data_IF_398274423745
#
_entry.id   IF_398274423745
#
_cell.length_a   1.000
_cell.length_b   1.000
_cell.length_c   1.000
_cell.angle_alpha   90.00
_cell.angle_beta   90.00
_cell.angle_gamma   90.00
#
_symmetry.space_group_name_H-M   'P 1'
#
loop_
_entity.id
_entity.type
_entity.pdbx_description
1 polymer ?
#
# COMPACT_ATOMS: atom_id res chain seq x y z
N UNK A 1 -8.14 11.66 34.05
CA UNK A 1 -7.56 12.18 32.23
C UNK A 1 -8.54 13.74 31.87
N UNK A 2 -7.96 15.04 32.85
CA UNK A 2 -8.77 16.53 32.37
C UNK A 2 -8.13 16.69 31.14
N UNK A 3 -9.59 16.68 29.85
CA UNK A 3 -9.58 16.87 28.93
C UNK A 3 -9.24 18.74 28.79
N UNK A 4 -8.05 19.23 28.18
CA UNK A 4 -7.14 20.40 28.16
C UNK A 4 -8.40 21.23 26.70
N UNK A 5 -8.67 21.88 26.97
CA UNK A 5 -8.88 23.07 25.55
C UNK A 5 -8.16 24.07 24.66
N UNK A 6 -7.78 23.92 24.00
CA UNK A 6 -6.43 24.16 23.12
C UNK A 6 -6.99 25.45 21.94
N UNK A 7 -7.26 26.54 22.09
CA UNK A 7 -7.47 27.58 21.43
C UNK A 7 -6.40 28.13 20.23
N UNK A 8 -6.80 27.83 19.28
CA UNK A 8 -5.59 27.81 18.53
C UNK A 8 -5.65 29.45 18.20
N UNK A 9 -4.66 29.95 17.53
CA UNK A 9 -4.16 31.58 17.01
C UNK A 9 -5.29 32.17 16.55
N UNK A 10 -5.89 33.24 16.46
CA UNK A 10 -6.29 33.45 14.86
C UNK A 10 -5.88 34.00 13.84
N UNK A 11 -6.03 33.31 13.01
CA UNK A 11 -5.78 33.74 11.42
C UNK A 11 -6.43 34.78 10.75
N UNK A 12 -5.93 35.96 9.96
CA UNK A 12 -6.42 36.38 9.24
C UNK A 12 -6.59 36.60 8.39
N UNK A 13 -7.16 35.94 7.17
CA UNK A 13 -7.34 35.47 6.00
C UNK A 13 -7.67 36.42 4.99
N UNK A 14 -6.90 36.28 3.79
CA UNK A 14 -6.85 37.53 2.72
C UNK A 14 -8.39 37.72 2.41
N UNK A 15 -8.47 39.17 2.10
CA UNK A 15 -10.07 39.48 1.36
C UNK A 15 -10.37 38.16 0.47
N UNK A 16 -9.45 38.01 -0.34
CA UNK A 16 -9.55 37.05 -1.82
C UNK A 16 -10.28 35.57 -1.35
N UNK A 17 -9.42 34.89 0.05
CA UNK A 17 -9.30 33.80 0.58
C UNK A 17 -10.87 33.79 1.61
N UNK A 18 -11.64 35.05 1.66
CA UNK A 18 -12.74 34.91 2.62
C UNK A 18 -14.05 34.94 1.89
N UNK A 19 -13.34 35.61 0.44
CA UNK A 19 -14.31 35.61 -1.00
C UNK A 19 -14.41 34.47 -1.46
N UNK A 20 -13.28 33.64 -1.59
CA UNK A 20 -13.66 32.20 -2.01
C UNK A 20 -14.09 31.30 -1.11
N UNK A 21 -14.39 31.74 0.07
CA UNK A 21 -15.39 30.99 1.04
C UNK A 21 -16.67 31.48 0.98
N UNK A 22 -17.08 32.33 0.36
CA UNK A 22 -18.85 32.71 0.37
C UNK A 22 -18.62 34.03 1.32
N UNK A 23 -17.77 34.54 1.83
CA UNK A 23 -17.41 35.72 2.80
C UNK A 23 -17.43 35.03 4.09
N UNK A 24 -17.22 33.81 4.66
CA UNK A 24 -17.43 33.21 6.28
C UNK A 24 -15.99 33.32 6.32
N UNK A 25 -15.98 34.27 8.02
CA UNK A 25 -14.90 34.54 8.52
C UNK A 25 -14.30 33.40 9.20
N UNK A 26 -15.07 32.23 9.84
CA UNK A 26 -15.09 31.22 10.38
C UNK A 26 -14.45 30.24 9.53
N UNK A 27 -14.82 30.04 8.29
CA UNK A 27 -14.33 29.38 7.29
C UNK A 27 -13.16 29.44 7.14
N UNK A 28 -12.75 30.71 6.63
CA UNK A 28 -11.36 31.14 6.17
C UNK A 28 -10.55 31.09 7.18
N UNK A 29 -10.59 31.47 8.36
CA UNK A 29 -9.78 31.03 9.45
C UNK A 29 -9.62 29.77 9.78
N UNK A 30 -10.62 28.77 9.84
CA UNK A 30 -10.46 27.30 9.90
C UNK A 30 -9.50 26.61 9.13
N UNK A 31 -9.56 27.05 7.41
CA UNK A 31 -8.95 26.26 6.47
C UNK A 31 -7.46 27.22 6.83
N UNK A 32 -7.12 28.09 7.05
CA UNK A 32 -5.32 28.77 7.58
C UNK A 32 -5.08 28.19 8.78
N UNK A 33 -6.13 27.52 9.92
CA UNK A 33 -5.50 27.34 11.27
C UNK A 33 -5.50 25.55 10.60
N UNK A 34 -5.35 25.06 9.56
CA UNK A 34 -5.88 23.47 9.35
C UNK A 34 -4.40 23.45 7.96
N UNK A 35 -3.34 24.69 7.69
CA UNK A 35 -2.47 24.61 7.16
C UNK A 35 -2.78 24.95 5.83
N UNK A 36 -4.11 24.96 5.04
CA UNK A 36 -4.56 25.72 3.97
C UNK A 36 -4.57 27.51 3.76
N UNK A 37 -3.41 27.37 3.23
CA UNK A 37 -3.21 29.11 3.74
C UNK A 37 -3.05 30.18 2.36
N UNK A 38 -3.30 29.32 1.00
CA UNK A 38 -3.62 29.63 -0.22
C UNK A 38 -5.42 30.02 -0.64
N UNK A 39 -5.47 30.96 -1.16
CA UNK A 39 -6.97 30.67 -2.32
C UNK A 39 -6.68 29.25 -3.12
N UNK A 40 -5.75 29.10 -4.31
CA UNK A 40 -5.61 28.15 -4.82
C UNK A 40 -5.45 26.82 -3.76
N UNK A 41 -5.04 26.54 -2.77
CA UNK A 41 -5.08 25.47 -1.57
C UNK A 41 -6.41 25.10 -1.17
N UNK A 42 -6.98 25.95 -0.83
CA UNK A 42 -8.34 26.00 -0.47
C UNK A 42 -9.49 25.75 -1.19
N UNK A 43 -9.42 26.62 -2.80
CA UNK A 43 -9.75 25.55 -3.65
C UNK A 43 -10.14 24.33 -4.27
N UNK A 44 -8.69 24.02 -3.96
CA UNK A 44 -8.46 22.36 -4.45
C UNK A 44 -9.35 21.16 -3.41
N UNK A 45 -8.79 21.66 -2.36
CA UNK A 45 -9.47 21.16 -0.73
C UNK A 45 -11.24 21.34 -1.00
N UNK A 46 -11.77 22.34 -0.94
CA UNK A 46 -12.98 22.85 -1.38
C UNK A 46 -14.04 21.87 -2.11
N UNK A 47 -13.27 22.12 -3.51
CA UNK A 47 -13.84 21.41 -4.57
C UNK A 47 -13.12 20.57 -5.53
N UNK A 48 -13.70 19.45 -5.38
CA UNK A 48 -13.34 18.34 -6.32
C UNK A 48 -12.54 18.21 -7.61
N UNK A 49 -13.59 19.25 -8.59
CA UNK A 49 -13.28 19.61 -9.62
C UNK A 49 -12.01 20.18 -9.83
N UNK A 50 -11.30 20.89 -8.63
CA UNK A 50 -9.79 21.54 -8.32
C UNK A 50 -8.88 20.94 -7.90
N UNK A 51 -9.11 19.59 -7.46
CA UNK A 51 -8.28 18.51 -6.82
C UNK A 51 -7.70 18.23 -7.76
N UNK A 52 -5.98 18.18 -7.85
CA UNK A 52 -4.93 16.80 -8.65
C UNK A 52 -4.76 16.16 -7.76
N UNK A 53 -4.75 14.63 -7.77
CA UNK A 53 -4.28 14.21 -7.62
C UNK A 53 -2.48 14.06 -7.65
N UNK A 54 -1.94 13.39 -6.38
CA UNK A 54 -0.78 13.11 -6.67
C UNK A 54 -0.14 12.28 -7.86
N UNK A 55 0.61 12.53 -8.37
CA UNK A 55 1.44 11.35 -9.42
C UNK A 55 1.43 10.29 -9.06
N UNK A 56 0.60 9.12 -9.68
CA UNK A 56 1.11 7.75 -9.04
C UNK A 56 2.20 7.51 -8.74
N UNK A 57 3.47 8.10 -9.51
CA UNK A 57 5.04 7.80 -9.34
C UNK A 57 5.54 7.95 -7.32
N UNK A 58 4.41 8.95 -7.23
CA UNK A 58 4.73 9.28 -5.51
C UNK A 58 4.90 7.84 -4.70
N UNK A 59 3.99 6.98 -4.93
CA UNK A 59 3.83 5.54 -4.48
C UNK A 59 5.02 4.65 -4.53
N UNK A 60 5.61 4.50 -3.59
CA UNK A 60 6.81 3.84 -3.56
C UNK A 60 6.76 2.75 -3.88
N UNK A 61 7.57 2.24 -5.41
CA UNK A 61 7.50 0.98 -5.93
C UNK A 61 6.28 0.60 -7.14
N UNK A 62 5.41 1.78 -6.77
CA UNK A 62 4.07 1.73 -8.37
C UNK A 62 5.17 0.70 -9.34
N UNK A 63 5.57 1.51 -10.00
CA UNK A 63 6.18 0.94 -11.95
C UNK A 63 6.34 -0.06 -11.39
N UNK A 64 7.43 -1.11 -10.77
CA UNK A 64 7.69 -2.22 -10.08
C UNK A 64 6.43 -2.64 -10.02
N UNK A 65 5.25 -2.44 -9.34
CA UNK A 65 4.17 -3.34 -9.17
C UNK A 65 3.01 -3.15 -10.83
N UNK A 66 3.28 -2.68 -11.64
CA UNK A 66 2.68 -2.39 -12.60
C UNK A 66 3.17 -3.17 -13.28
N UNK A 67 4.55 -2.99 -13.69
CA UNK A 67 5.58 -3.81 -14.67
C UNK A 67 5.45 -5.39 -14.59
N UNK A 68 5.13 -5.66 -12.95
CA UNK A 68 4.76 -6.92 -12.48
C UNK A 68 3.76 -7.93 -13.11
N UNK A 69 2.32 -6.45 -12.53
CA UNK A 69 1.35 -6.59 -13.15
C UNK A 69 0.64 -6.91 -14.68
N UNK A 70 2.20 -6.60 -15.68
CA UNK A 70 1.09 -5.94 -17.08
C UNK A 70 2.26 -7.91 -16.98
N UNK A 71 3.27 -8.06 -16.82
CA UNK A 71 3.72 -9.48 -16.95
C UNK A 71 3.08 -10.38 -16.69
N UNK A 72 2.58 -10.07 -15.81
CA UNK A 72 1.49 -11.60 -15.34
C UNK A 72 0.05 -11.49 -16.32
N UNK A 73 -0.29 -10.41 -16.77
CA UNK A 73 -1.45 -10.32 -17.53
C UNK A 73 -1.30 -11.04 -18.47
N UNK A 74 0.63 -10.14 -19.11
CA UNK A 74 0.45 -11.00 -20.76
C UNK A 74 0.87 -12.46 -20.78
N UNK A 75 1.24 -13.25 -19.66
CA UNK A 75 1.55 -14.52 -19.76
C UNK A 75 0.35 -15.08 -19.30
N UNK A 76 -0.80 -14.50 -19.11
CA UNK A 76 -1.80 -15.46 -19.01
C UNK A 76 -1.81 -15.97 -17.40
N UNK A 77 -1.11 -15.50 -16.16
CA UNK A 77 -1.06 -15.56 -14.95
C UNK A 77 -2.17 -15.86 -14.48
N UNK A 78 -2.47 -16.67 -13.61
CA UNK A 78 -3.81 -16.39 -12.33
C UNK A 78 -3.22 -15.29 -11.65
N UNK A 79 -4.23 -14.40 -11.26
CA UNK A 79 -4.19 -13.39 -10.27
C UNK A 79 -5.00 -13.88 -9.22
N UNK A 80 -4.42 -13.67 -7.61
CA UNK A 80 -5.89 -13.39 -6.86
C UNK A 80 -5.44 -12.38 -6.50
N UNK A 81 -6.28 -11.50 -6.02
CA UNK A 81 -6.69 -10.22 -5.37
C UNK A 81 -7.17 -10.53 -4.04
N UNK A 82 -6.71 -9.72 -3.19
CA UNK A 82 -6.65 -10.13 -1.33
C UNK A 82 -6.98 -8.75 -0.72
N UNK A 83 -8.44 -7.96 -0.82
CA UNK A 83 -8.67 -7.05 0.03
C UNK A 83 -8.57 -7.57 1.72
N UNK A 84 -9.02 -5.97 2.10
CA UNK A 84 -9.80 -5.89 3.64
C UNK A 84 -11.48 -6.02 3.76
N UNK A 85 -11.58 -6.36 4.75
CA UNK A 85 -13.57 -6.19 5.12
C UNK A 85 -13.92 -4.92 4.92
N UNK A 86 -13.59 -4.03 5.20
CA UNK A 86 -13.96 -2.75 5.65
C UNK A 86 -14.11 -1.99 4.01
N UNK A 87 -14.94 -0.67 4.20
CA UNK A 87 -14.94 0.18 2.81
C UNK A 87 -14.11 0.27 2.03
N UNK A 88 -12.85 0.34 2.97
CA UNK A 88 -11.88 0.87 1.95
C UNK A 88 -10.98 -0.49 1.13
N UNK A 89 -11.63 -1.85 1.71
CA UNK A 89 -10.55 -2.91 1.15
C UNK A 89 -11.47 -3.16 0.24
N UNK A 90 -12.86 -3.41 0.52
CA UNK A 90 -14.03 -3.73 -0.19
C UNK A 90 -13.56 -3.10 -1.89
N UNK A 91 -13.73 -1.60 -1.82
CA UNK A 91 -14.02 -0.72 -2.95
C UNK A 91 -12.75 -0.80 -3.54
N UNK A 92 -11.55 -0.78 -3.27
CA UNK A 92 -10.47 -0.95 -3.64
C UNK A 92 -10.14 -2.66 -4.18
N UNK A 93 -10.59 -3.96 -3.68
CA UNK A 93 -10.75 -4.86 -4.39
C UNK A 93 -11.76 -4.70 -5.64
N UNK A 94 -13.21 -4.04 -5.59
CA UNK A 94 -13.73 -4.10 -6.67
C UNK A 94 -13.09 -3.30 -7.91
N UNK A 95 -12.28 -2.33 -7.56
CA UNK A 95 -11.03 -1.15 -8.66
C UNK A 95 -10.54 -2.58 -8.95
N UNK A 96 -9.81 -2.94 -8.53
CA UNK A 96 -8.57 -3.94 -9.02
C UNK A 96 -9.07 -5.07 -9.56
N UNK A 97 -10.41 -5.83 -8.59
CA UNK A 97 -10.53 -7.23 -10.02
C UNK A 97 -11.20 -6.50 -11.20
N UNK A 98 -12.48 -5.45 -11.34
CA UNK A 98 -12.75 -4.88 -12.80
C UNK A 98 -11.49 -4.59 -13.62
N UNK A 99 -10.61 -3.96 -12.93
CA UNK A 99 -9.59 -3.93 -13.75
C UNK A 99 -9.35 -4.70 -14.76
N UNK A 100 -8.32 -5.71 -13.67
CA UNK A 100 -7.49 -6.17 -14.45
C UNK A 100 -8.54 -7.44 -14.82
N UNK A 101 -9.72 -8.01 -14.48
CA UNK A 101 -11.00 -8.97 -15.49
C UNK A 101 -11.06 -7.89 -16.84
N UNK A 102 -11.01 -6.47 -16.89
CA UNK A 102 -11.08 -6.10 -18.37
C UNK A 102 -9.70 -6.00 -19.13
N UNK A 103 -8.67 -6.13 -18.84
CA UNK A 103 -7.36 -6.87 -19.32
C UNK A 103 -7.11 -8.10 -19.55
N UNK A 104 -7.54 -9.16 -19.07
CA UNK A 104 -7.24 -10.17 -19.00
C UNK A 104 -8.17 -11.37 -19.62
N UNK A 105 -7.88 -12.76 -19.66
CA UNK A 105 -8.88 -13.47 -20.43
C UNK A 105 -9.43 -13.70 -18.89
N UNK A 106 -11.04 -14.32 -18.95
CA UNK A 106 -12.13 -14.37 -18.28
C UNK A 106 -11.17 -16.01 -17.29
N UNK A 107 -11.39 -15.83 -16.08
CA UNK A 107 -11.47 -17.08 -15.26
C UNK A 107 -10.01 -16.72 -14.58
N UNK A 108 -9.37 -15.37 -14.95
CA UNK A 108 -7.75 -15.16 -14.45
C UNK A 108 -7.42 -14.30 -12.93
N UNK A 109 -8.85 -14.04 -12.98
CA UNK A 109 -8.57 -12.60 -11.56
C UNK A 109 -9.58 -13.34 -11.07
N UNK A 110 -9.73 -14.14 -9.55
CA UNK A 110 -10.36 -14.37 -8.31
C UNK A 110 -9.97 -13.34 -7.49
N UNK A 111 -10.74 -13.10 -6.47
CA UNK A 111 -10.20 -12.46 -4.93
C UNK A 111 -10.98 -13.19 -3.88
N UNK A 112 -10.00 -12.42 -2.59
CA UNK A 112 -10.64 -13.00 -1.47
C UNK A 112 -10.98 -12.27 -0.29
N UNK A 113 -12.14 -11.56 0.26
CA UNK A 113 -12.12 -10.62 1.17
C UNK A 113 -12.14 -11.31 2.49
N UNK A 114 -11.61 -11.06 3.41
CA UNK A 114 -12.05 -11.81 4.58
C UNK A 114 -12.98 -11.81 5.12
N UNK A 115 -13.45 -13.05 6.11
CA UNK A 115 -15.03 -12.56 6.45
C UNK A 115 -14.60 -12.25 8.30
N UNK A 116 -14.59 -10.70 8.73
CA UNK A 116 -14.30 -10.24 9.82
C UNK A 116 -14.02 -11.31 11.27
N UNK A 117 -15.61 -11.68 11.16
CA UNK A 117 -15.83 -12.81 12.54
C UNK A 117 -15.37 -13.63 12.64
N UNK A 118 -14.84 -14.56 10.72
CA UNK A 118 -14.03 -15.93 10.95
C UNK A 118 -12.93 -16.24 10.96
N UNK A 119 -12.30 -14.61 10.30
CA UNK A 119 -10.80 -14.33 9.39
C UNK A 119 -10.42 -13.20 10.31
N UNK A 120 -11.33 -12.59 10.61
CA UNK A 120 -10.64 -10.96 11.08
C UNK A 120 -10.28 -10.39 10.00
N UNK A 121 -9.00 -9.27 10.48
CA UNK A 121 -8.65 -8.59 8.69
C UNK A 121 -7.64 -9.77 8.56
N UNK A 122 -6.72 -8.90 7.38
CA UNK A 122 -5.45 -9.57 6.88
C UNK A 122 -4.91 -10.95 6.28
N UNK A 123 -3.88 -11.21 5.65
CA UNK A 123 -4.22 -12.39 4.94
C UNK A 123 -3.50 -13.84 6.17
N UNK A 124 -4.50 -14.43 6.26
CA UNK A 124 -4.68 -15.15 6.81
C UNK A 124 -4.04 -16.52 6.62
N UNK A 125 -2.88 -17.10 6.38
CA UNK A 125 -2.11 -17.95 6.19
C UNK A 125 -2.45 -19.57 5.55
N UNK A 126 -3.52 -19.87 6.72
CA UNK A 126 -4.61 -21.16 6.41
C UNK A 126 -5.45 -20.75 5.13
N UNK A 127 -6.10 -19.51 5.13
CA UNK A 127 -6.79 -19.45 4.48
C UNK A 127 -6.14 -18.76 2.66
N UNK A 128 -4.77 -18.53 2.93
CA UNK A 128 -4.02 -18.58 1.62
C UNK A 128 -4.08 -19.89 0.81
N UNK A 129 -3.25 -20.97 2.21
CA UNK A 129 -3.45 -22.53 1.74
C UNK A 129 -4.34 -22.76 1.33
N UNK A 130 -5.33 -22.85 1.63
CA UNK A 130 -6.67 -23.34 0.56
C UNK A 130 -6.74 -22.98 -0.41
N UNK A 131 -6.78 -21.43 -1.13
CA UNK A 131 -6.43 -20.73 -2.23
C UNK A 131 -4.92 -21.43 -3.07
N UNK A 132 -3.78 -22.24 -2.71
CA UNK A 132 -2.87 -22.51 -3.37
C UNK A 132 -2.72 -24.07 -3.04
N UNK A 133 -3.84 -24.66 -2.61
CA UNK A 133 -4.35 -26.14 -3.02
C UNK A 133 -5.73 -26.70 -3.30
N UNK A 134 -6.04 -25.31 -4.43
CA UNK A 134 -7.47 -25.77 -5.03
C UNK A 134 -6.56 -26.59 -6.65
N UNK A 135 -6.69 -27.73 -6.93
CA UNK A 135 -6.18 -28.12 -7.95
C UNK A 135 -6.70 -27.47 -9.02
N UNK A 136 -8.12 -26.49 -9.00
CA UNK A 136 -8.91 -26.13 -10.01
C UNK A 136 -8.56 -25.03 -10.72
N UNK A 137 -7.85 -23.83 -9.88
CA UNK A 137 -7.21 -23.16 -9.93
C UNK A 137 -6.21 -22.70 -8.79
N UNK A 138 -4.85 -22.57 -9.43
CA UNK A 138 -3.98 -21.82 -8.38
C UNK A 138 -3.65 -20.28 -8.90
N UNK A 139 -3.11 -19.73 -7.99
CA UNK A 139 -2.12 -18.36 -8.53
C UNK A 139 -1.22 -18.33 -8.69
N UNK A 140 -0.16 -17.42 -9.42
CA UNK A 140 0.81 -17.51 -9.62
C UNK A 140 1.08 -15.73 -8.90
N UNK A 141 0.05 -15.24 -9.08
CA UNK A 141 0.48 -13.57 -8.51
C UNK A 141 -0.64 -13.58 -7.24
N UNK A 142 0.03 -13.19 -6.17
CA UNK A 142 -0.79 -12.73 -4.78
C UNK A 142 -0.48 -10.68 -5.08
N UNK A 143 -1.80 -9.87 -5.22
CA UNK A 143 -2.02 -8.80 -5.48
C UNK A 143 -2.82 -8.26 -4.18
N UNK A 144 -2.08 -7.63 -2.96
CA UNK A 144 -3.11 -7.50 -1.71
C UNK A 144 -3.57 -5.69 -1.95
N UNK A 145 -4.86 -5.40 -1.56
CA UNK A 145 -5.54 -3.71 -1.43
C UNK A 145 -5.74 -3.60 0.24
N UNK A 146 -5.34 -2.55 0.87
CA UNK A 146 -6.13 -2.01 2.11
C UNK A 146 -5.43 -3.34 3.14
N UNK A 147 -4.49 -4.21 2.85
CA UNK A 147 -3.96 -5.50 4.05
C UNK A 147 -2.28 -5.90 3.50
N UNK A 148 -1.96 -6.34 4.29
CA UNK A 148 -0.99 -7.49 3.69
C UNK A 148 0.48 -6.74 4.71
N UNK A 149 0.80 -5.49 4.96
CA UNK A 149 1.78 -4.66 5.44
C UNK A 149 2.48 -5.59 6.67
N UNK A 150 1.73 -6.00 7.73
CA UNK A 150 2.26 -7.18 8.62
C UNK A 150 1.85 -8.74 8.55
N UNK A 151 1.93 -9.13 7.39
CA UNK A 151 1.24 -10.25 7.06
C UNK A 151 2.57 -11.55 6.47
N UNK A 152 3.21 -11.11 7.57
CA UNK A 152 4.89 -11.98 7.47
C UNK A 152 4.87 -13.69 6.64
N UNK A 153 4.09 -14.20 7.41
CA UNK A 153 3.82 -15.62 7.64
C UNK A 153 3.16 -15.94 5.89
N UNK A 154 1.85 -14.88 5.93
CA UNK A 154 1.35 -15.43 4.65
C UNK A 154 2.25 -15.27 3.11
N UNK A 155 2.91 -14.22 3.00
CA UNK A 155 4.24 -13.49 2.24
C UNK A 155 4.72 -14.84 2.08
N UNK A 156 5.33 -15.10 2.90
CA UNK A 156 6.54 -16.23 3.09
C UNK A 156 6.13 -17.62 2.71
N UNK A 157 4.77 -17.71 2.60
CA UNK A 157 4.04 -19.00 2.21
C UNK A 157 3.88 -19.15 0.83
N UNK A 158 3.20 -17.86 0.42
CA UNK A 158 3.13 -17.41 -0.91
C UNK A 158 4.55 -17.45 -1.83
N UNK A 159 5.91 -17.10 -1.58
CA UNK A 159 6.94 -17.08 -1.71
C UNK A 159 7.43 -18.34 -1.77
N UNK A 160 7.27 -19.10 -0.79
CA UNK A 160 7.76 -20.71 -1.21
C UNK A 160 6.93 -21.81 -1.82
N UNK A 161 5.71 -21.12 -2.44
CA UNK A 161 4.85 -21.54 -3.39
C UNK A 161 5.06 -21.11 -4.98
N UNK A 162 5.95 -20.06 -4.65
CA UNK A 162 6.52 -19.32 -6.18
C UNK A 162 5.40 -18.50 -6.91
N UNK A 163 4.87 -18.10 -5.86
CA UNK A 163 4.15 -16.60 -6.05
C UNK A 163 4.47 -15.50 -5.73
N UNK A 164 4.46 -14.46 -7.24
CA UNK A 164 5.01 -13.24 -7.08
C UNK A 164 3.92 -12.61 -6.13
N UNK A 165 4.54 -12.10 -5.51
CA UNK A 165 3.53 -10.69 -4.11
C UNK A 165 3.82 -9.41 -4.84
N UNK A 166 2.50 -8.76 -4.74
CA UNK A 166 2.54 -7.13 -4.61
C UNK A 166 1.31 -7.14 -3.78
N UNK A 167 2.24 -6.46 -2.54
CA UNK A 167 1.63 -5.75 -1.49
C UNK A 167 1.56 -4.03 -2.22
N UNK A 168 -0.35 -4.22 -1.45
CA UNK A 168 -0.88 -2.51 -1.40
C UNK A 168 -1.68 -2.38 -0.32
N UNK A 169 -0.63 -1.32 0.56
CA UNK A 169 -1.66 -1.24 1.86
C UNK A 169 -1.15 0.36 2.60
N UNK A 170 -1.68 0.85 3.27
CA UNK A 170 -1.79 1.94 3.98
C UNK A 170 -1.52 2.16 5.47
N UNK A 171 -1.77 0.88 6.02
CA UNK A 171 -1.72 0.69 7.79
C UNK A 171 -0.47 0.71 8.29
N UNK A 172 -0.64 1.03 9.49
CA UNK A 172 0.95 1.33 10.13
C UNK A 172 1.79 -0.15 10.36
N UNK A 173 3.02 0.27 10.02
CA UNK A 173 3.96 -1.04 10.00
C UNK A 173 4.17 -1.53 11.91
N UNK A 174 4.09 -2.88 12.01
CA UNK A 174 4.27 -3.52 13.21
C UNK A 174 5.40 -3.13 13.35
N UNK A 175 5.53 -2.75 15.20
CA UNK A 175 6.55 -2.50 15.73
C UNK A 175 8.12 -3.41 15.50
N UNK A 176 7.66 -4.45 14.71
CA UNK A 176 9.25 -4.90 14.65
C UNK A 176 10.04 -4.13 13.11
N UNK A 177 8.88 -3.48 12.09
CA UNK A 177 9.50 -2.73 11.30
C UNK A 177 9.83 -1.53 11.21
N UNK A 178 9.40 -0.77 13.23
CA UNK A 178 9.33 0.30 13.19
C UNK A 178 10.74 1.34 12.89
N UNK A 179 11.97 0.33 12.32
CA UNK A 179 13.38 0.68 12.40
C UNK A 179 13.31 1.20 10.63
N UNK A 180 12.45 0.49 10.16
CA UNK A 180 12.56 0.69 8.75
C UNK A 180 12.15 2.49 7.69
N UNK A 181 13.57 2.60 7.37
CA UNK A 181 13.29 3.84 6.56
C UNK A 181 12.36 3.56 4.87
N UNK A 182 11.32 4.03 4.78
CA UNK A 182 10.98 3.79 3.26
C UNK A 182 11.40 4.42 2.39
N UNK A 183 11.58 4.00 1.19
CA UNK A 183 12.76 3.96 -0.12
C UNK A 183 14.39 3.64 0.41
N UNK A 184 14.75 3.42 1.72
CA UNK A 184 16.01 2.92 1.98
C UNK A 184 15.99 1.50 2.25
N UNK A 185 15.38 1.04 3.21
CA UNK A 185 14.92 -0.55 3.64
C UNK A 185 13.92 -1.09 2.78
N UNK A 186 14.46 -2.29 2.02
CA UNK A 186 12.84 -2.99 1.55
C UNK A 186 12.45 -3.81 2.61
N UNK A 187 11.15 -3.61 2.02
CA UNK A 187 10.05 -4.38 2.91
C UNK A 187 10.32 -5.64 2.37
N UNK A 188 10.23 -6.73 3.19
CA UNK A 188 10.18 -8.07 3.11
C UNK A 188 11.07 -8.82 2.12
N UNK A 189 12.10 -8.20 1.85
CA UNK A 189 13.15 -8.82 0.95
C UNK A 189 14.94 -8.61 1.11
N UNK A 190 15.08 -7.87 1.48
CA UNK A 190 16.53 -7.51 1.65
C UNK A 190 17.10 -6.99 3.08
N UNK A 191 18.37 -7.29 3.34
CA UNK A 191 19.06 -6.55 4.47
C UNK A 191 19.78 -5.40 4.39
N UNK A 192 20.22 -5.07 4.84
CA UNK A 192 21.29 -3.99 5.33
C UNK A 192 22.72 -4.37 6.37
N UNK A 193 22.94 -5.46 6.38
CA UNK A 193 23.73 -6.26 7.09
C UNK A 193 23.63 -6.47 8.86
N UNK A 194 22.86 -7.26 9.04
CA UNK A 194 22.38 -8.16 9.84
C UNK A 194 20.63 -8.06 10.58
N UNK A 195 20.56 -7.52 11.47
CA UNK A 195 21.31 -6.16 12.54
C UNK A 195 20.80 -6.50 13.32
N UNK A 196 21.68 -7.51 14.74
CA UNK A 196 22.90 -7.90 14.77
C UNK A 196 22.76 -9.26 15.55
N UNK A 197 23.46 -10.28 14.84
CA UNK A 197 24.15 -11.08 16.30
C UNK A 197 25.16 -11.13 16.14
N UNK A 198 25.89 -10.68 17.16
CA UNK A 198 26.94 -10.53 17.85
C UNK A 198 28.61 -9.90 16.43
N UNK A 199 29.12 -8.61 17.27
CA UNK A 199 30.39 -7.63 16.72
C UNK A 199 31.28 -8.58 16.35
N UNK A 200 31.50 -7.37 15.20
CA UNK A 200 33.32 -8.46 14.61
C UNK A 200 33.72 -7.72 13.24
N UNK A 201 34.37 -7.09 13.00
CA UNK A 201 35.17 -6.55 11.94
C UNK A 201 34.90 -6.09 10.68
N UNK A 202 35.64 -4.81 9.99
CA UNK A 202 34.98 -4.45 9.04
C UNK A 202 35.96 -5.09 7.95
N UNK A 203 35.24 -4.61 6.54
CA UNK A 203 35.74 -5.16 5.19
C UNK A 203 35.21 -4.72 4.01
N UNK A 204 36.07 -4.17 2.76
CA UNK A 204 35.57 -3.42 1.84
C UNK A 204 34.28 -4.64 1.20
N UNK A 205 33.45 -4.15 -0.32
CA UNK A 205 32.88 -4.56 -0.85
C UNK A 205 33.67 -5.29 -2.42
N UNK A 206 34.09 -6.54 -2.95
CA UNK A 206 34.04 -6.56 -3.90
C UNK A 206 33.11 -7.29 -4.63
N UNK A 207 32.51 -6.88 -5.93
CA UNK A 207 31.57 -7.62 -7.12
C UNK A 207 32.77 -8.51 -7.30
N UNK A 208 31.42 -10.01 -7.42
CA UNK A 208 31.52 -10.83 -8.57
C UNK A 208 32.21 -12.20 -7.66
N UNK A 209 31.20 -13.29 -6.94
CA UNK A 209 31.43 -14.30 -6.89
C UNK A 209 29.81 -15.40 -6.95
N UNK A 210 29.54 -16.09 -7.71
CA UNK A 210 28.38 -16.81 -7.77
C UNK A 210 27.51 -17.21 -6.62
N UNK A 211 25.76 -17.15 -7.25
CA UNK A 211 24.79 -17.94 -6.58
C UNK A 211 24.18 -17.95 -5.59
N UNK A 212 22.88 -18.15 -5.35
CA UNK A 212 21.86 -18.47 -6.50
C UNK A 212 21.08 -17.26 -6.18
N UNK A 213 20.05 -17.35 -7.69
CA UNK A 213 19.33 -16.03 -8.09
C UNK A 213 17.91 -15.35 -7.00
N UNK A 214 18.38 -13.77 -7.35
CA UNK A 214 17.08 -13.04 -7.41
C UNK A 214 16.03 -13.72 -7.83
N UNK A 215 14.93 -13.24 -7.78
CA UNK A 215 13.86 -12.92 -8.38
C UNK A 215 13.11 -11.97 -7.69
N UNK A 216 12.36 -10.83 -8.44
CA UNK A 216 12.22 -9.33 -7.71
C UNK A 216 10.95 -9.44 -7.25
N UNK A 217 10.61 -10.82 -6.66
CA UNK A 217 9.10 -11.13 -6.57
C UNK A 217 8.15 -10.68 -5.37
N UNK A 218 8.44 -9.43 -4.57
CA UNK A 218 8.25 -9.10 -3.87
C UNK A 218 8.21 -7.51 -3.67
N UNK A 219 7.27 -6.50 -3.65
CA UNK A 219 7.31 -5.10 -3.23
C UNK A 219 5.97 -4.79 -2.41
N UNK A 220 6.21 -3.49 -1.68
CA UNK A 220 5.24 -3.34 -0.80
C UNK A 220 5.28 -1.70 -1.31
N UNK A 221 3.32 -1.23 -1.91
CA UNK A 221 3.62 -0.15 -2.35
C UNK A 221 2.54 0.71 -1.18
N UNK A 222 3.34 1.76 -0.71
CA UNK A 222 2.62 2.87 0.71
C UNK A 222 2.56 4.04 -0.10
#
# INVERSE_FOLDING_TARGET
MELVWTTLPQATPSAEFAKLVGGHPLVAQLLVQRGIRTPAAARSFLHTEHYTPAPPTNLIGVELAAQLLYEAIRTDQNILVWGDFDVDGQTSTSLLVSGLQALTKPGRVRFHVPNRFTESHGIRAAMLQKWLDDPAWQPQLLLSCDTGIAEAEAVTLAKAHGLTVVLTDHHDLTAEFSGLSPRVDPLWGLSLEGVRGKKGEAGQWNAEANEPSFTPSSLSVR
#
